data_IF_016961163091
#
_entry.id   IF_016961163091
#
_cell.length_a   1.000
_cell.length_b   1.000
_cell.length_c   1.000
_cell.angle_alpha   90.00
_cell.angle_beta   90.00
_cell.angle_gamma   90.00
#
_symmetry.space_group_name_H-M   'P 1'
#
loop_
_entity.id
_entity.type
_entity.pdbx_description
1 polymer ?
#
# COMPACT_ATOMS: atom_id res chain seq x y z
N UNK A 1 18.56 8.27 5.97
CA UNK A 1 18.07 7.62 5.22
C UNK A 1 17.95 7.46 4.41
N UNK A 2 17.96 7.88 3.35
CA UNK A 2 17.54 7.55 2.75
C UNK A 2 16.01 7.15 2.08
N UNK A 3 15.37 8.10 1.74
CA UNK A 3 14.48 7.54 0.50
C UNK A 3 13.99 6.58 -0.12
N UNK A 4 13.07 6.75 -0.50
CA UNK A 4 12.49 6.18 -1.52
C UNK A 4 11.64 5.43 -0.81
N UNK A 5 10.96 5.48 -0.98
CA UNK A 5 10.19 3.80 -1.27
C UNK A 5 9.84 3.52 -1.20
N UNK A 6 9.75 3.15 -0.63
CA UNK A 6 9.71 2.16 -1.13
C UNK A 6 9.61 1.34 -0.62
N UNK A 7 8.25 1.49 -1.33
CA UNK A 7 9.23 0.74 -0.65
C UNK A 7 9.76 0.23 -1.87
N UNK A 8 10.75 0.74 -2.55
CA UNK A 8 11.46 0.31 -3.73
C UNK A 8 12.70 -0.14 -3.37
N UNK A 9 13.85 -0.49 -3.50
CA UNK A 9 14.78 -0.44 -3.54
C UNK A 9 15.29 0.00 -1.70
N UNK A 10 16.55 -0.04 -2.16
CA UNK A 10 16.99 0.60 -0.65
C UNK A 10 16.41 2.01 -0.71
N UNK A 11 14.97 2.15 0.30
CA UNK A 11 14.07 3.40 0.26
C UNK A 11 13.52 4.05 1.52
N UNK A 12 14.54 4.85 1.81
CA UNK A 12 13.64 5.44 3.54
C UNK A 12 12.25 5.28 3.16
N UNK A 13 11.65 4.79 4.22
CA UNK A 13 10.26 4.69 4.78
C UNK A 13 10.25 5.58 5.84
N UNK A 14 9.20 6.58 5.81
CA UNK A 14 8.81 7.24 6.69
C UNK A 14 9.94 8.74 6.89
N UNK A 15 9.83 8.50 8.41
CA UNK A 15 10.99 9.53 8.58
C UNK A 15 12.58 8.37 8.77
N UNK A 16 12.80 8.55 7.95
CA UNK A 16 13.99 8.14 8.13
C UNK A 16 14.27 6.60 8.42
N UNK A 17 13.35 5.85 8.43
CA UNK A 17 13.84 4.45 8.13
C UNK A 17 14.19 4.00 7.08
N UNK A 18 14.87 3.16 7.12
CA UNK A 18 15.73 2.44 5.53
C UNK A 18 14.96 0.75 5.72
N UNK A 19 14.61 0.65 4.74
CA UNK A 19 14.00 -0.49 5.02
C UNK A 19 14.86 -1.60 3.40
N UNK A 20 14.98 -2.67 4.05
CA UNK A 20 15.65 -3.55 2.77
C UNK A 20 15.24 -4.91 2.22
N UNK A 21 15.14 -5.04 1.18
CA UNK A 21 14.16 -5.95 0.75
C UNK A 21 14.85 -7.03 0.29
N UNK A 22 15.05 -8.25 0.66
CA UNK A 22 15.85 -9.22 0.11
C UNK A 22 15.46 -9.25 -1.14
N UNK A 23 16.96 -9.81 -2.19
CA UNK A 23 17.08 -9.97 -3.23
C UNK A 23 16.35 -11.42 -3.61
N UNK A 24 16.13 -12.21 -2.45
CA UNK A 24 15.48 -13.78 -2.83
C UNK A 24 13.99 -13.76 -2.97
N UNK A 25 12.85 -12.91 -2.37
CA UNK A 25 12.23 -13.11 -1.93
C UNK A 25 10.84 -12.31 -3.34
N UNK A 26 9.90 -13.23 -2.97
CA UNK A 26 9.17 -12.38 -4.80
C UNK A 26 8.70 -11.56 -4.08
N UNK A 27 8.26 -10.89 -4.99
CA UNK A 27 7.45 -9.09 -4.37
C UNK A 27 6.35 -8.95 -3.76
N UNK A 28 5.50 -9.93 -3.85
CA UNK A 28 4.51 -9.76 -3.20
C UNK A 28 4.40 -10.58 -2.10
N UNK A 29 5.69 -11.92 -1.85
CA UNK A 29 5.32 -12.04 -0.70
C UNK A 29 6.35 -11.14 0.37
N UNK A 30 7.23 -10.17 0.00
CA UNK A 30 7.73 -9.30 0.60
C UNK A 30 6.78 -8.52 1.53
N UNK A 31 5.43 -8.25 0.45
CA UNK A 31 4.63 -7.59 1.31
C UNK A 31 3.21 -8.18 1.90
N UNK A 32 3.40 -9.30 1.65
CA UNK A 32 2.64 -9.79 2.77
C UNK A 32 3.05 -10.38 4.18
N UNK A 33 4.60 -10.23 4.35
CA UNK A 33 4.97 -10.04 5.35
C UNK A 33 5.08 -8.53 6.19
N UNK A 34 4.94 -7.55 5.19
CA UNK A 34 4.87 -6.29 5.91
C UNK A 34 3.40 -5.85 6.19
N UNK A 35 2.27 -6.79 5.72
CA UNK A 35 1.05 -6.86 6.52
C UNK A 35 0.93 -7.43 7.27
N UNK A 36 1.47 -8.58 7.61
CA UNK A 36 1.15 -9.53 9.03
C UNK A 36 2.22 -8.25 10.00
N UNK A 37 3.12 -7.35 9.64
CA UNK A 37 3.47 -6.37 10.60
C UNK A 37 3.28 -5.36 11.12
N UNK A 38 1.78 -4.62 10.27
CA UNK A 38 1.19 -3.74 10.25
C UNK A 38 -0.30 -4.84 10.87
N UNK A 39 -0.62 -5.43 10.69
CA UNK A 39 -2.01 -6.01 11.34
C UNK A 39 -1.78 -6.28 12.88
N UNK A 40 -0.46 -6.32 13.41
CA UNK A 40 0.22 -7.02 14.44
C UNK A 40 0.05 -4.98 15.20
N UNK A 41 0.37 -4.02 14.64
CA UNK A 41 0.59 -3.00 15.02
C UNK A 41 -0.66 -2.35 15.11
N UNK A 42 -1.76 -2.45 13.98
CA UNK A 42 -3.11 -2.17 14.33
C UNK A 42 -3.82 -2.62 15.18
N UNK A 43 -3.63 -3.82 15.41
CA UNK A 43 -4.40 -4.51 16.51
C UNK A 43 -3.96 -4.37 18.33
N UNK A 44 -3.48 -3.32 18.42
CA UNK A 44 -2.69 -3.12 19.71
C UNK A 44 -3.21 -1.57 20.74
N UNK A 45 -4.33 -0.82 18.73
CA UNK A 45 -5.11 -0.10 19.77
C UNK A 45 -6.28 0.27 18.55
N UNK A 46 -7.48 0.48 19.33
CA UNK A 46 -8.13 0.13 17.93
C UNK A 46 -8.35 1.78 17.45
N UNK A 47 -7.73 3.08 17.60
CA UNK A 47 -7.89 4.37 17.03
C UNK A 47 -6.55 4.11 16.01
N UNK A 48 -6.05 2.89 16.02
CA UNK A 48 -4.61 2.85 14.49
C UNK A 48 -5.86 1.86 13.63
N UNK A 49 -5.35 3.12 12.26
CA UNK A 49 -5.83 2.30 11.26
C UNK A 49 -4.58 2.14 10.26
N UNK A 50 -4.98 1.42 9.23
CA UNK A 50 -4.22 1.22 7.87
C UNK A 50 -4.71 0.49 6.52
N UNK A 51 -4.33 0.99 5.50
CA UNK A 51 -4.93 0.13 3.89
C UNK A 51 -3.52 0.41 3.28
N UNK A 52 -3.32 -1.17 2.74
CA UNK A 52 -2.61 -1.77 2.62
C UNK A 52 -2.83 -2.14 0.72
N UNK A 53 -2.22 -1.57 -0.14
CA UNK A 53 -3.01 -2.12 -1.81
C UNK A 53 -1.27 -2.25 -2.07
N UNK A 54 -1.26 -3.56 -3.10
CA UNK A 54 0.07 -3.64 -3.93
C UNK A 54 -0.65 -4.33 -4.62
N UNK A 55 0.41 -4.67 -5.76
CA UNK A 55 0.36 -5.30 -7.11
C UNK A 55 1.68 -5.42 -7.71
N UNK A 56 2.01 -6.16 -8.28
CA UNK A 56 3.25 -6.38 -9.55
C UNK A 56 2.94 -6.73 -10.64
N UNK A 57 3.27 -5.67 -11.47
CA UNK A 57 2.54 -6.02 -12.79
C UNK A 57 3.67 -6.07 -14.25
N UNK A 58 4.75 -6.00 -13.47
CA UNK A 58 6.03 -6.08 -14.51
C UNK A 58 6.08 -7.73 -14.73
N UNK A 59 6.72 -7.72 -16.58
CA UNK A 59 7.21 -8.66 -17.05
C UNK A 59 8.13 -9.69 -16.07
N UNK A 60 9.11 -8.76 -14.85
CA UNK A 60 10.14 -9.92 -14.36
C UNK A 60 9.43 -10.49 -13.81
N UNK A 61 11.20 -11.29 -13.66
CA UNK A 61 10.76 -12.71 -13.19
C UNK A 61 10.72 -12.87 -11.18
N UNK A 62 9.70 -13.67 -11.26
CA UNK A 62 8.94 -13.49 -10.04
C UNK A 62 7.97 -12.65 -10.03
N UNK A 63 7.53 -11.86 -10.56
CA UNK A 63 6.51 -11.25 -10.45
C UNK A 63 4.95 -12.24 -10.99
N UNK A 64 4.18 -12.58 -10.40
CA UNK A 64 2.99 -12.92 -10.93
C UNK A 64 1.73 -12.22 -10.87
N UNK A 65 1.78 -10.45 -11.15
CA UNK A 65 0.40 -9.94 -11.60
C UNK A 65 -0.46 -10.11 -10.18
N UNK A 66 -0.70 -10.59 -9.28
CA UNK A 66 -1.24 -10.65 -8.50
C UNK A 66 -1.50 -9.06 -7.53
N UNK A 67 -2.63 -9.38 -7.17
CA UNK A 67 -2.81 -8.20 -6.36
C UNK A 67 -3.26 -8.45 -4.81
N UNK A 68 -2.70 -7.40 -3.94
CA UNK A 68 -2.86 -8.11 -2.48
C UNK A 68 -3.54 -6.50 -2.11
N UNK A 69 -4.36 -6.77 -0.78
CA UNK A 69 -5.14 -5.34 -0.35
C UNK A 69 -5.48 -5.94 1.38
N UNK A 70 -5.67 -4.80 1.77
CA UNK A 70 -5.93 -5.20 3.06
C UNK A 70 -6.16 -3.90 3.98
N UNK A 71 -6.93 -3.93 5.32
CA UNK A 71 -6.96 -2.95 6.05
C UNK A 71 -7.35 -3.21 7.10
N UNK A 72 -7.29 -2.58 8.25
CA UNK A 72 -6.89 -2.86 9.41
C UNK A 72 -7.98 -1.18 10.11
N UNK A 73 -8.63 -1.57 11.25
CA UNK A 73 -9.10 -0.22 12.03
C UNK A 73 -10.82 0.12 11.52
N UNK A 74 -11.37 0.52 12.55
CA UNK A 74 -12.70 0.62 12.90
C UNK A 74 -13.30 1.57 11.36
N UNK A 75 -14.39 1.67 11.13
CA UNK A 75 -14.83 2.21 9.85
C UNK A 75 -14.89 3.97 10.11
N UNK A 76 -14.93 4.13 11.13
CA UNK A 76 -14.79 5.55 11.90
C UNK A 76 -13.30 6.12 11.15
N UNK A 77 -12.03 5.40 11.76
CA UNK A 77 -10.79 5.69 11.37
C UNK A 77 -10.19 5.36 9.94
N UNK A 78 -10.79 4.23 9.54
CA UNK A 78 -10.72 4.25 8.37
C UNK A 78 -11.00 5.16 7.25
N UNK A 79 -12.11 5.92 7.55
CA UNK A 79 -13.33 6.84 6.26
C UNK A 79 -12.14 8.06 6.92
N UNK A 80 -11.76 8.73 7.97
CA UNK A 80 -11.07 9.85 7.81
C UNK A 80 -9.91 10.00 7.65
N UNK A 81 -9.52 8.80 8.09
CA UNK A 81 -8.12 8.09 6.98
C UNK A 81 -8.18 8.88 5.39
N UNK A 82 -9.70 8.25 4.94
CA UNK A 82 -9.04 8.24 3.21
C UNK A 82 -9.55 9.80 2.86
N UNK A 83 -10.55 10.27 3.62
CA UNK A 83 -10.83 11.53 3.68
C UNK A 83 -9.46 12.55 3.44
N UNK A 84 -8.74 12.26 4.63
CA UNK A 84 -7.85 13.28 4.70
C UNK A 84 -6.50 12.94 3.45
N UNK A 85 -6.22 11.75 3.02
CA UNK A 85 -5.53 11.64 1.90
C UNK A 85 -6.68 12.37 0.91
N UNK A 86 -7.64 12.05 0.67
CA UNK A 86 -8.13 12.58 -0.61
C UNK A 86 -8.22 14.00 -0.93
N UNK A 87 -8.49 15.12 0.52
CA UNK A 87 -8.11 16.53 0.11
C UNK A 87 -6.95 16.88 0.29
N UNK A 88 -5.84 15.78 0.52
CA UNK A 88 -4.32 16.93 1.09
C UNK A 88 -3.48 15.91 -0.48
N UNK A 89 -3.84 15.09 -1.45
CA UNK A 89 -3.01 14.33 -2.20
C UNK A 89 -3.15 14.29 -3.57
N UNK A 90 -3.22 15.24 -4.38
CA UNK A 90 -3.98 15.53 -5.62
C UNK A 90 -3.36 14.22 -6.40
N UNK A 91 -2.08 14.07 -6.40
CA UNK A 91 -1.63 12.34 -7.38
C UNK A 91 -3.00 11.15 -6.57
N UNK A 92 -3.24 11.19 -5.84
CA UNK A 92 -3.89 9.74 -5.25
C UNK A 92 -5.75 10.28 -5.43
N UNK A 93 -5.74 11.60 -5.78
CA UNK A 93 -7.41 11.90 -6.35
C UNK A 93 -7.48 11.44 -7.57
N UNK A 94 -6.51 12.13 -8.27
CA UNK A 94 -6.38 11.62 -9.88
C UNK A 94 -6.54 10.09 -10.23
N UNK A 95 -5.30 9.62 -9.38
CA UNK A 95 -5.56 7.80 -9.54
C UNK A 95 -6.89 7.64 -9.30
N UNK A 96 -7.75 7.72 -8.36
CA UNK A 96 -9.18 7.22 -7.70
C UNK A 96 -10.23 7.25 -8.61
N UNK A 97 -9.74 8.69 -9.41
CA UNK A 97 -10.75 9.11 -10.63
C UNK A 97 -10.85 8.30 -11.64
N UNK A 98 -9.50 7.95 -12.13
CA UNK A 98 -8.90 7.29 -13.18
C UNK A 98 -9.32 5.72 -12.91
N UNK A 99 -9.15 5.35 -11.46
CA UNK A 99 -9.66 4.04 -11.09
C UNK A 99 -11.07 3.74 -12.02
N UNK A 100 -11.51 4.64 -11.11
CA UNK A 100 -13.05 4.65 -11.45
C UNK A 100 -13.88 4.44 -12.96
N UNK A 101 -13.19 5.43 -13.55
CA UNK A 101 -13.23 5.22 -15.29
C UNK A 101 -12.92 3.97 -15.47
N UNK A 102 -11.87 3.57 -15.14
CA UNK A 102 -11.73 2.15 -16.20
C UNK A 102 -12.81 1.10 -15.68
N UNK A 103 -13.25 1.52 -14.37
CA UNK A 103 -14.13 0.37 -13.66
C UNK A 103 -15.27 0.50 -14.49
N UNK A 104 -16.26 1.63 -14.92
CA UNK A 104 -17.59 1.69 -15.70
C UNK A 104 -16.52 1.18 -16.88
N UNK A 105 -15.93 1.71 -17.73
CA UNK A 105 -15.34 1.28 -19.08
C UNK A 105 -15.66 -0.28 -18.92
N UNK A 106 -14.87 -1.48 -17.81
CA UNK A 106 -15.31 -2.54 -17.68
C UNK A 106 -16.29 -2.98 -17.26
N UNK A 107 -17.32 -2.42 -17.12
CA UNK A 107 -18.74 -2.89 -17.07
C UNK A 107 -19.93 -2.15 -17.66
N UNK A 108 -18.87 -1.84 -19.09
CA UNK A 108 -20.24 -1.55 -20.20
C UNK A 108 -20.25 -2.58 -21.12
#
# INVERSE_FOLDING_TARGET
MKNDSKITTATKVGSGVDAVIPDDIKPLEFIQKVYKLLKEWGGQDDKRGFLLIATCDSQNKGCDGGLISGCCGDDEVLAKMMCGVLENDEEFQKMMIDAFKLRERANQ
#
